data_IF_984035057342
#
_entry.id   IF_984035057342
#
_cell.length_a   1.000
_cell.length_b   1.000
_cell.length_c   1.000
_cell.angle_alpha   90.00
_cell.angle_beta   90.00
_cell.angle_gamma   90.00
#
_symmetry.space_group_name_H-M   'P 1'
#
loop_
_entity.id
_entity.type
_entity.pdbx_description
1 polymer ?
#
# COMPACT_ATOMS: atom_id res chain seq x y z
N UNK A 1 7.03 6.63 31.16
CA UNK A 1 7.37 5.72 30.10
C UNK A 1 7.58 7.23 29.30
N UNK A 2 8.40 7.35 28.82
CA UNK A 2 8.99 8.44 28.39
C UNK A 2 8.46 7.99 26.66
N UNK A 3 7.36 9.65 26.10
CA UNK A 3 6.86 9.14 24.93
C UNK A 3 8.07 8.94 23.99
N UNK A 4 7.57 7.86 23.20
CA UNK A 4 8.32 7.80 22.07
C UNK A 4 7.93 8.59 20.66
N UNK A 5 9.12 9.42 19.95
CA UNK A 5 9.40 10.31 19.40
C UNK A 5 9.07 10.26 18.28
N UNK A 6 8.02 11.25 17.70
CA UNK A 6 7.53 10.55 16.23
C UNK A 6 8.54 10.85 15.22
N UNK A 7 9.57 11.82 14.81
CA UNK A 7 10.34 11.95 14.52
C UNK A 7 11.92 11.75 14.79
N UNK A 8 12.13 10.50 13.60
CA UNK A 8 14.00 10.00 13.61
C UNK A 8 14.72 11.60 13.96
N UNK A 9 15.98 10.98 14.34
CA UNK A 9 16.92 11.93 14.27
C UNK A 9 17.40 12.38 12.73
N UNK A 10 17.48 11.87 11.90
CA UNK A 10 17.87 12.31 10.79
C UNK A 10 16.42 13.00 10.09
N UNK A 11 15.35 12.89 10.51
CA UNK A 11 13.96 13.71 9.83
C UNK A 11 14.33 14.91 10.68
N UNK A 12 14.68 15.03 11.81
CA UNK A 12 14.83 16.15 12.54
C UNK A 12 16.25 17.15 12.33
N UNK A 13 17.27 16.36 11.57
CA UNK A 13 18.11 17.30 11.01
C UNK A 13 17.91 17.70 9.74
N UNK A 14 17.24 17.06 8.82
CA UNK A 14 16.42 17.31 7.51
C UNK A 14 15.66 18.56 7.66
N UNK A 15 14.92 18.78 9.10
CA UNK A 15 13.70 19.82 8.67
C UNK A 15 14.07 21.09 9.43
N UNK A 16 15.62 21.39 10.10
CA UNK A 16 16.24 22.42 10.23
C UNK A 16 17.18 22.20 9.27
N UNK A 17 17.22 21.82 8.58
CA UNK A 17 18.83 21.63 7.54
C UNK A 17 18.44 23.21 6.78
N UNK A 18 19.96 23.49 7.10
CA UNK A 18 20.59 24.94 6.64
C UNK A 18 21.09 25.20 5.22
N UNK A 19 20.70 25.81 4.06
CA UNK A 19 20.86 26.35 3.12
C UNK A 19 22.21 26.03 3.00
N UNK A 20 23.05 24.71 1.95
CA UNK A 20 24.19 24.21 2.17
C UNK A 20 24.41 24.69 0.18
N UNK A 21 23.34 24.78 -0.52
CA UNK A 21 23.65 24.63 -2.14
C UNK A 21 23.82 26.25 -2.49
N UNK A 22 24.16 26.77 -3.32
CA UNK A 22 24.53 27.94 -3.65
C UNK A 22 23.17 28.67 -3.92
N UNK A 23 21.71 27.31 -4.80
CA UNK A 23 21.25 28.01 -4.96
C UNK A 23 19.93 28.51 -4.14
N UNK A 24 20.30 27.54 -2.74
CA UNK A 24 19.23 27.66 -1.96
C UNK A 24 20.26 29.01 -0.71
N UNK A 25 21.14 29.37 -0.95
CA UNK A 25 21.64 30.31 -0.39
C UNK A 25 22.01 31.56 -0.91
N UNK A 26 21.35 31.59 -2.34
CA UNK A 26 20.98 32.80 -2.90
C UNK A 26 18.87 33.65 -2.60
N UNK A 27 18.43 32.17 -2.20
CA UNK A 27 16.94 31.95 -2.18
C UNK A 27 16.58 33.02 -0.51
N UNK A 28 17.35 32.41 0.17
CA UNK A 28 17.33 32.57 1.42
C UNK A 28 17.89 33.49 2.27
N UNK A 29 19.30 33.56 1.89
CA UNK A 29 19.95 34.35 2.71
C UNK A 29 20.99 35.49 2.19
N UNK A 30 20.42 35.74 0.84
CA UNK A 30 20.97 37.47 0.29
C UNK A 30 20.18 38.65 1.02
N UNK A 31 20.66 39.68 0.94
CA UNK A 31 20.48 40.69 1.50
C UNK A 31 19.64 41.93 1.08
N UNK A 32 18.68 42.42 1.10
CA UNK A 32 18.61 43.53 0.33
C UNK A 32 18.93 44.93 1.47
N UNK A 33 19.01 45.75 0.48
CA UNK A 33 19.71 47.52 0.68
C UNK A 33 18.78 47.94 2.22
N UNK A 34 18.00 47.50 2.92
CA UNK A 34 17.32 47.95 4.12
C UNK A 34 17.77 46.93 4.90
N UNK A 35 18.27 45.42 4.73
CA UNK A 35 18.83 44.80 5.78
C UNK A 35 20.21 45.09 5.51
N UNK A 36 20.72 45.33 4.64
CA UNK A 36 22.81 45.90 4.98
C UNK A 36 22.32 47.10 5.72
N UNK A 37 21.50 48.23 5.26
CA UNK A 37 21.48 49.48 6.79
C UNK A 37 21.27 48.98 7.71
N UNK A 38 20.90 48.44 8.02
CA UNK A 38 20.37 47.58 9.44
C UNK A 38 21.41 47.01 10.19
N UNK A 39 22.05 46.05 9.18
CA UNK A 39 23.42 45.50 9.35
C UNK A 39 24.40 46.29 10.01
N UNK A 40 24.49 47.59 9.25
CA UNK A 40 25.98 48.00 9.09
C UNK A 40 25.86 49.25 10.17
N UNK A 41 24.57 49.24 11.20
CA UNK A 41 24.28 50.00 12.07
C UNK A 41 25.12 49.03 13.30
N UNK A 42 25.52 47.99 13.24
CA UNK A 42 26.49 47.51 14.39
C UNK A 42 28.06 47.44 14.50
N UNK A 43 28.59 47.95 15.27
CA UNK A 43 30.59 48.16 15.06
C UNK A 43 31.25 46.98 15.40
N UNK A 44 31.97 46.92 14.80
CA UNK A 44 32.88 45.63 14.16
C UNK A 44 32.13 44.29 13.66
N UNK A 45 33.21 43.61 13.03
CA UNK A 45 32.90 42.87 12.36
C UNK A 45 32.52 41.76 12.89
N UNK A 46 32.59 40.93 14.05
CA UNK A 46 31.61 40.21 14.92
C UNK A 46 30.27 40.45 15.13
N UNK A 47 29.51 41.42 15.42
CA UNK A 47 28.29 42.07 15.69
C UNK A 47 27.57 42.15 14.48
N UNK A 48 28.44 42.53 13.54
CA UNK A 48 27.95 43.37 12.16
C UNK A 48 27.60 41.41 11.22
N UNK A 49 28.57 40.71 11.64
CA UNK A 49 28.60 38.81 11.01
C UNK A 49 27.50 38.28 11.69
N UNK A 50 27.45 38.45 13.14
CA UNK A 50 26.81 37.83 14.12
C UNK A 50 25.29 38.52 13.98
N UNK A 51 24.97 39.47 14.00
CA UNK A 51 23.53 40.42 13.27
C UNK A 51 22.71 39.56 12.47
N UNK A 52 23.62 39.45 11.06
CA UNK A 52 23.47 39.19 9.67
C UNK A 52 23.35 37.49 10.04
N UNK A 53 23.64 36.70 10.55
CA UNK A 53 23.07 35.76 10.83
C UNK A 53 22.24 34.96 11.62
N UNK A 54 21.91 35.80 12.49
CA UNK A 54 20.36 35.86 13.26
C UNK A 54 19.52 36.26 12.43
N UNK A 55 19.71 37.57 11.68
CA UNK A 55 18.74 37.93 10.07
C UNK A 55 17.96 36.54 9.70
N UNK A 56 19.26 35.97 9.24
CA UNK A 56 19.50 34.24 8.09
C UNK A 56 18.82 33.30 8.95
N UNK A 57 18.98 33.02 10.09
CA UNK A 57 18.06 31.96 10.84
C UNK A 57 16.85 32.04 11.09
N UNK A 58 16.37 33.19 11.37
CA UNK A 58 14.70 33.74 11.96
C UNK A 58 14.04 34.07 10.59
N UNK A 59 14.59 34.17 9.36
CA UNK A 59 14.11 34.40 8.03
C UNK A 59 13.83 32.83 7.59
N UNK A 60 14.90 31.78 7.54
CA UNK A 60 14.97 30.65 7.10
C UNK A 60 15.85 29.94 7.94
N UNK A 61 15.95 28.76 8.97
CA UNK A 61 14.45 27.89 9.12
C UNK A 61 13.49 28.27 9.93
N UNK A 62 13.52 29.46 10.33
CA UNK A 62 12.91 30.53 10.97
C UNK A 62 12.84 30.10 12.76
N UNK A 63 13.97 30.04 13.17
CA UNK A 63 14.41 29.85 14.43
C UNK A 63 15.39 30.83 15.10
N UNK A 64 15.18 31.03 16.40
CA UNK A 64 16.27 32.07 16.91
C UNK A 64 17.63 31.34 17.23
N UNK A 65 18.87 31.98 16.89
CA UNK A 65 19.94 31.39 16.60
C UNK A 65 20.46 30.92 19.06
N UNK A 66 20.49 29.61 19.12
CA UNK A 66 20.88 29.44 19.89
C UNK A 66 22.22 29.47 20.72
N UNK A 67 22.63 29.89 21.98
CA UNK A 67 23.97 29.86 22.41
C UNK A 67 24.89 28.88 21.98
N UNK A 68 24.77 27.72 21.96
CA UNK A 68 25.67 26.79 21.60
C UNK A 68 25.42 26.22 20.14
N UNK A 69 24.88 26.83 19.31
CA UNK A 69 24.83 26.99 17.60
C UNK A 69 25.76 26.99 16.89
N UNK A 70 26.19 25.43 16.61
CA UNK A 70 27.42 25.17 15.33
C UNK A 70 26.75 25.58 14.27
N UNK A 71 27.50 26.51 13.49
CA UNK A 71 26.69 26.94 11.89
C UNK A 71 28.01 26.29 10.99
N UNK A 72 27.18 25.64 9.63
CA UNK A 72 28.29 25.15 8.74
C UNK A 72 29.03 26.10 8.19
N UNK A 73 29.89 26.25 8.01
CA UNK A 73 31.43 27.21 7.32
C UNK A 73 30.65 28.13 6.37
N UNK A 74 30.38 27.37 5.25
CA UNK A 74 29.54 27.71 4.35
C UNK A 74 27.95 28.64 4.23
N UNK A 75 27.77 28.92 5.15
CA UNK A 75 26.88 29.84 5.63
C UNK A 75 27.42 30.91 6.34
N UNK A 76 28.83 30.78 6.96
CA UNK A 76 29.54 31.84 7.47
C UNK A 76 30.29 32.68 6.62
N UNK A 77 30.87 32.32 5.60
CA UNK A 77 31.25 32.64 4.32
C UNK A 77 30.70 33.19 3.71
N UNK A 78 29.23 32.77 2.99
CA UNK A 78 28.36 33.43 2.15
C UNK A 78 28.10 34.80 3.13
N UNK A 79 27.37 34.93 4.30
CA UNK A 79 27.18 35.65 5.19
C UNK A 79 28.04 37.23 5.23
N UNK A 80 29.24 36.73 5.50
CA UNK A 80 30.68 37.61 6.16
C UNK A 80 30.70 37.97 4.27
N UNK A 81 31.05 37.27 3.77
CA UNK A 81 31.02 38.26 2.28
C UNK A 81 30.33 39.16 1.67
N UNK A 82 28.99 39.06 2.18
CA UNK A 82 27.92 39.94 1.73
C UNK A 82 28.10 41.12 2.81
N UNK A 83 28.36 40.99 3.70
CA UNK A 83 28.48 41.93 5.21
C UNK A 83 29.75 42.75 4.47
N UNK A 84 30.46 42.43 4.44
CA UNK A 84 32.24 42.47 4.11
C UNK A 84 32.40 42.50 5.75
N UNK A 85 32.76 41.55 6.11
CA UNK A 85 33.65 40.86 7.37
C UNK A 85 33.89 40.17 7.47
N UNK A 86 35.10 39.88 8.25
CA UNK A 86 35.97 38.44 8.44
C UNK A 86 35.53 37.43 9.04
N UNK A 87 35.55 36.22 8.43
CA UNK A 87 34.64 35.41 8.77
C UNK A 87 35.21 34.64 9.98
N UNK A 88 36.34 34.69 10.39
CA UNK A 88 37.13 34.42 11.63
C UNK A 88 36.40 35.16 12.46
N UNK A 89 35.85 36.59 12.80
CA UNK A 89 34.83 37.69 13.77
C UNK A 89 34.22 36.46 13.87
N UNK A 90 33.22 35.32 13.26
CA UNK A 90 31.99 35.06 13.80
C UNK A 90 32.55 34.29 15.76
N UNK A 91 33.77 33.79 15.57
CA UNK A 91 34.33 33.24 17.07
C UNK A 91 34.35 34.15 17.85
N UNK A 92 34.29 35.57 17.71
CA UNK A 92 33.88 36.59 18.85
C UNK A 92 32.90 37.21 19.13
N UNK A 93 32.08 37.03 18.04
CA UNK A 93 30.39 37.18 17.84
C UNK A 93 29.94 36.46 19.82
N UNK A 94 29.07 37.28 20.23
CA UNK A 94 27.83 37.08 21.26
C UNK A 94 28.45 35.94 22.72
N UNK A 95 29.93 36.87 22.58
CA UNK A 95 31.08 36.25 24.26
C UNK A 95 30.16 37.09 25.53
N UNK A 96 29.13 38.08 25.11
CA UNK A 96 28.59 38.61 26.03
C UNK A 96 26.94 38.08 25.29
N UNK A 97 26.28 37.46 26.58
CA UNK A 97 24.70 36.85 26.28
C UNK A 97 23.98 38.30 25.77
N UNK A 98 24.27 39.19 26.52
CA UNK A 98 23.54 40.69 26.61
C UNK A 98 23.08 40.99 25.25
N UNK A 99 24.42 41.12 24.05
CA UNK A 99 24.33 41.31 22.90
C UNK A 99 23.39 41.00 22.26
N UNK A 100 23.42 38.94 22.22
CA UNK A 100 22.67 38.03 21.19
C UNK A 100 21.62 38.78 21.29
N UNK A 101 20.98 38.97 23.06
CA UNK A 101 19.87 39.36 22.79
C UNK A 101 18.84 40.14 22.65
N UNK A 102 19.58 41.59 22.61
CA UNK A 102 19.55 42.55 22.05
C UNK A 102 19.41 42.67 20.25
N UNK A 103 20.06 41.81 19.61
CA UNK A 103 20.01 41.95 18.58
C UNK A 103 18.74 40.77 18.34
N UNK A 104 18.38 39.55 18.90
CA UNK A 104 17.22 38.86 18.23
C UNK A 104 16.29 39.99 18.70
N UNK A 105 16.16 40.59 19.62
CA UNK A 105 14.79 42.01 20.12
C UNK A 105 15.01 42.27 18.75
N UNK A 106 15.24 43.33 17.94
CA UNK A 106 15.60 44.33 16.87
C UNK A 106 15.11 43.28 15.78
N UNK A 107 15.59 42.20 15.53
CA UNK A 107 15.41 41.34 14.34
C UNK A 107 14.26 40.89 14.75
N UNK A 108 13.65 40.47 15.31
CA UNK A 108 12.21 40.13 15.66
C UNK A 108 11.54 41.27 15.16
N UNK A 109 11.76 42.54 15.94
CA UNK A 109 10.85 43.58 15.41
C UNK A 109 10.75 44.00 13.72
N UNK A 110 12.42 44.70 13.43
CA UNK A 110 12.29 44.53 11.86
C UNK A 110 11.69 42.81 10.75
N UNK A 111 11.89 42.01 11.81
CA UNK A 111 10.58 40.91 10.35
C UNK A 111 9.32 40.70 10.95
N UNK A 112 9.26 41.88 11.74
CA UNK A 112 7.54 41.86 12.50
C UNK A 112 7.19 40.23 13.12
N UNK A 113 8.51 39.29 13.71
CA UNK A 113 7.96 38.00 14.11
C UNK A 113 7.37 38.03 15.63
N UNK A 114 6.51 36.89 16.23
CA UNK A 114 6.13 37.16 17.32
C UNK A 114 6.51 35.38 18.12
N UNK A 115 7.00 35.69 18.97
CA UNK A 115 7.27 34.42 19.86
C UNK A 115 5.86 33.41 19.96
N UNK A 116 6.24 32.10 19.95
CA UNK A 116 5.10 31.10 19.76
C UNK A 116 5.27 30.71 21.58
N UNK A 117 3.47 30.81 21.58
CA UNK A 117 3.01 30.68 22.83
C UNK A 117 2.25 29.51 23.11
N UNK A 118 1.62 29.24 24.35
CA UNK A 118 0.90 28.13 24.47
C UNK A 118 -0.67 28.18 23.52
N UNK A 119 -1.26 29.38 23.53
CA UNK A 119 -2.69 29.74 22.34
C UNK A 119 -1.91 29.21 20.97
N UNK A 120 -0.25 29.67 20.37
CA UNK A 120 -0.14 29.12 18.89
C UNK A 120 0.14 27.32 18.74
N UNK A 121 0.31 26.94 20.26
CA UNK A 121 0.63 25.60 20.23
C UNK A 121 -1.10 24.90 20.39
N UNK A 122 -1.50 25.30 20.85
CA UNK A 122 -3.14 24.66 21.12
C UNK A 122 -3.78 25.25 19.31
N UNK A 123 -3.62 26.01 18.75
CA UNK A 123 -3.73 26.56 17.48
C UNK A 123 -3.43 25.14 16.42
N UNK A 124 -2.15 25.38 16.48
CA UNK A 124 -1.09 24.39 15.43
C UNK A 124 -1.73 22.74 16.09
N UNK A 125 -1.89 22.56 16.97
CA UNK A 125 -2.58 21.23 17.20
C UNK A 125 -4.15 20.84 16.45
N UNK A 126 -4.90 21.71 16.52
CA UNK A 126 -6.12 21.77 15.65
C UNK A 126 -5.84 21.59 14.35
N UNK A 127 -4.83 22.52 13.76
CA UNK A 127 -4.74 22.24 12.13
C UNK A 127 -3.68 21.25 11.76
N UNK A 128 -3.02 20.36 12.74
CA UNK A 128 -2.69 19.27 12.40
C UNK A 128 -3.74 18.38 12.48
N UNK A 129 -4.23 18.21 13.27
CA UNK A 129 -5.55 17.05 13.28
C UNK A 129 -5.98 17.17 12.25
N UNK A 130 -6.30 18.50 11.60
CA UNK A 130 -7.40 17.93 10.28
C UNK A 130 -6.56 17.31 9.16
N UNK A 131 -4.83 17.73 9.05
CA UNK A 131 -3.91 16.84 8.36
C UNK A 131 -3.93 15.28 8.53
N UNK A 132 -4.04 14.95 10.13
CA UNK A 132 -3.49 14.07 10.69
C UNK A 132 -5.00 13.03 10.61
N UNK A 133 -6.15 13.54 10.45
CA UNK A 133 -7.17 12.65 9.78
C UNK A 133 -6.89 11.73 7.90
N UNK A 134 -5.75 12.38 7.67
CA UNK A 134 -5.15 11.57 6.28
C UNK A 134 -4.32 10.71 6.33
N UNK A 135 -3.07 11.42 7.16
CA UNK A 135 -2.01 10.78 7.10
C UNK A 135 -1.49 11.14 8.79
N UNK A 136 -0.45 9.48 9.01
CA UNK A 136 0.08 10.16 10.42
C UNK A 136 2.03 10.15 10.36
N UNK A 137 2.51 10.44 8.83
CA UNK A 137 3.62 10.24 8.53
C UNK A 137 4.12 11.39 9.61
N UNK A 138 4.92 11.55 10.35
CA UNK A 138 5.60 12.19 11.20
C UNK A 138 6.30 13.24 10.70
N UNK A 139 7.28 13.40 9.66
CA UNK A 139 8.26 14.11 8.87
C UNK A 139 6.90 15.11 8.25
N UNK A 140 5.55 14.79 7.60
CA UNK A 140 4.91 15.03 6.93
C UNK A 140 4.19 16.50 7.93
N UNK A 141 3.45 16.01 9.30
CA UNK A 141 3.23 16.71 9.73
C UNK A 141 4.08 18.01 10.49
N UNK A 142 5.57 17.50 10.48
CA UNK A 142 6.37 18.50 11.14
C UNK A 142 7.05 19.07 10.20
N UNK A 143 6.71 18.91 8.72
CA UNK A 143 7.17 20.14 7.60
C UNK A 143 5.57 21.36 7.31
N UNK A 144 4.72 20.67 7.42
CA UNK A 144 3.53 21.38 7.36
C UNK A 144 3.57 22.29 8.84
N UNK A 145 3.55 21.46 9.95
CA UNK A 145 4.13 22.91 10.89
C UNK A 145 4.97 24.03 11.19
N UNK A 146 6.08 23.61 10.48
CA UNK A 146 7.03 24.73 10.36
C UNK A 146 6.50 25.70 9.35
N UNK A 147 6.44 25.05 8.36
CA UNK A 147 5.58 26.30 7.24
C UNK A 147 4.09 26.93 7.70
N UNK A 148 3.36 26.42 8.20
CA UNK A 148 2.15 26.96 9.28
C UNK A 148 2.45 27.83 10.29
N UNK A 149 3.35 27.99 10.92
CA UNK A 149 4.39 28.85 11.87
C UNK A 149 5.22 29.95 11.09
N UNK A 150 5.92 29.84 9.91
CA UNK A 150 6.50 30.79 8.91
C UNK A 150 5.38 31.36 8.48
N UNK A 151 4.88 30.96 7.82
CA UNK A 151 2.96 31.80 7.42
C UNK A 151 3.10 32.48 8.35
N UNK A 152 2.36 32.00 9.45
CA UNK A 152 2.00 33.39 10.73
C UNK A 152 2.73 33.98 11.70
N UNK A 153 4.16 34.02 11.22
CA UNK A 153 5.53 35.03 11.29
C UNK A 153 5.86 34.37 12.59
N UNK A 154 5.59 33.45 13.20
CA UNK A 154 5.93 32.78 14.69
C UNK A 154 7.44 32.38 14.59
N UNK A 155 8.08 33.00 15.53
CA UNK A 155 9.36 32.22 15.82
C UNK A 155 9.15 30.39 16.07
N UNK A 156 9.62 29.71 15.21
CA UNK A 156 10.00 27.93 15.48
C UNK A 156 10.83 27.68 16.65
N UNK A 157 9.40 27.29 17.97
CA UNK A 157 10.10 26.63 18.80
C UNK A 157 10.91 25.93 18.50
N UNK A 158 11.45 24.76 19.74
CA UNK A 158 11.91 23.64 19.79
C UNK A 158 11.81 22.29 18.72
N UNK A 159 11.95 21.65 18.26
CA UNK A 159 11.23 20.31 17.64
C UNK A 159 10.72 19.89 18.82
N UNK A 160 11.58 19.23 19.70
CA UNK A 160 10.78 18.28 20.62
C UNK A 160 9.21 19.42 20.82
N UNK A 161 8.72 20.53 20.70
CA UNK A 161 7.42 21.14 20.91
C UNK A 161 6.88 20.62 19.84
N UNK A 162 7.16 21.07 18.61
CA UNK A 162 6.76 20.31 17.18
C UNK A 162 6.57 18.95 17.44
N UNK A 163 7.36 17.88 17.63
CA UNK A 163 7.01 16.54 17.90
C UNK A 163 6.45 16.35 18.96
N UNK A 164 5.89 16.17 19.79
CA UNK A 164 4.88 17.06 20.46
C UNK A 164 3.21 17.38 20.14
N UNK A 165 3.41 18.61 19.30
CA UNK A 165 2.14 18.88 18.87
C UNK A 165 1.69 17.81 17.72
N UNK A 166 2.94 17.28 16.81
CA UNK A 166 1.96 16.64 15.92
C UNK A 166 1.73 15.12 16.33
N UNK A 167 2.44 14.62 17.83
CA UNK A 167 1.95 13.84 18.54
C UNK A 167 0.23 13.55 18.92
N UNK A 168 0.45 14.81 19.66
CA UNK A 168 -0.93 15.22 20.18
C UNK A 168 -1.79 15.08 19.21
N UNK A 169 -1.89 15.79 17.95
CA UNK A 169 -2.48 16.00 16.81
C UNK A 169 -2.86 14.58 16.42
N UNK A 170 -2.32 13.56 15.99
CA UNK A 170 -2.05 12.11 15.81
C UNK A 170 -2.98 11.39 16.99
N UNK A 171 -2.73 11.31 17.85
CA UNK A 171 -3.65 11.23 18.64
C UNK A 171 -4.85 11.92 19.01
N UNK A 172 -5.60 12.88 18.40
CA UNK A 172 -6.56 13.67 18.29
C UNK A 172 -7.21 12.73 17.15
N UNK A 173 -6.61 12.53 16.56
CA UNK A 173 -7.23 12.26 15.20
C UNK A 173 -7.73 10.36 15.16
N UNK A 174 -6.32 9.96 15.58
CA UNK A 174 -7.01 8.58 16.07
C UNK A 174 -8.43 8.09 17.17
N UNK A 175 -8.03 9.16 17.98
CA UNK A 175 -9.61 9.31 18.70
C UNK A 175 -10.71 9.43 17.86
N UNK A 176 -10.81 9.95 17.00
CA UNK A 176 -11.85 10.40 15.99
C UNK A 176 -11.91 9.30 14.48
N UNK A 177 -10.98 8.30 14.14
CA UNK A 177 -11.40 7.42 13.60
C UNK A 177 -11.83 6.63 14.67
N UNK A 178 -11.70 6.52 15.52
CA UNK A 178 -11.67 5.34 16.63
C UNK A 178 -13.24 5.31 16.53
N UNK A 179 -13.69 7.03 17.29
CA UNK A 179 -15.13 7.26 17.41
C UNK A 179 -16.02 7.05 16.40
N UNK A 180 -15.77 7.10 14.78
CA UNK A 180 -16.12 7.23 13.73
C UNK A 180 -16.78 5.72 13.65
N UNK A 181 -15.70 4.71 13.68
CA UNK A 181 -15.70 3.22 13.85
C UNK A 181 -16.61 2.49 14.77
N UNK A 182 -16.81 3.60 15.61
CA UNK A 182 -18.11 2.95 17.34
C UNK A 182 -18.72 3.08 17.22
N UNK A 183 -18.85 4.21 17.40
CA UNK A 183 -20.30 5.20 17.62
C UNK A 183 -21.18 4.50 16.64
N UNK A 184 -21.76 4.20 15.44
CA UNK A 184 -22.75 3.71 14.63
C UNK A 184 -22.83 2.02 15.71
N UNK A 185 -22.12 1.52 16.28
CA UNK A 185 -22.27 -0.21 16.63
C UNK A 185 -22.97 -0.14 17.81
N UNK A 186 -23.77 -1.04 17.36
CA UNK A 186 -25.09 -1.65 18.61
C UNK A 186 -24.04 -2.38 19.37
N UNK A 187 -24.48 -2.79 20.81
CA UNK A 187 -24.37 -4.04 21.33
C UNK A 187 -24.27 -5.33 20.98
N UNK A 188 -24.92 -5.99 20.03
CA UNK A 188 -24.90 -6.63 19.44
C UNK A 188 -23.76 -6.67 18.96
N UNK A 189 -23.22 -5.70 17.73
CA UNK A 189 -22.18 -5.91 16.99
C UNK A 189 -20.97 -6.14 18.17
N UNK A 190 -20.67 -5.61 19.24
CA UNK A 190 -19.79 -5.38 20.20
C UNK A 190 -19.39 -6.94 20.96
N UNK A 191 -20.66 -7.02 21.08
CA UNK A 191 -20.85 -8.75 21.38
C UNK A 191 -19.71 -9.48 20.11
N UNK A 192 -20.39 -9.47 18.99
CA UNK A 192 -19.76 -10.09 18.05
C UNK A 192 -18.55 -10.53 17.54
N UNK A 193 -18.24 -8.67 17.76
CA UNK A 193 -16.83 -8.43 17.72
C UNK A 193 -15.76 -9.24 18.15
N UNK A 194 -16.03 -8.86 20.02
CA UNK A 194 -15.40 -9.86 20.87
C UNK A 194 -15.72 -11.49 20.96
N UNK A 195 -16.44 -12.01 20.45
CA UNK A 195 -16.96 -13.44 19.95
C UNK A 195 -15.38 -13.95 19.11
N UNK A 196 -15.15 -12.85 18.20
CA UNK A 196 -13.86 -13.69 17.05
C UNK A 196 -12.67 -13.30 17.87
N UNK A 197 -12.32 -12.90 19.28
CA UNK A 197 -11.23 -13.07 19.74
C UNK A 197 -11.04 -14.50 20.76
N UNK A 198 -12.33 -15.33 20.97
CA UNK A 198 -12.26 -16.29 21.90
C UNK A 198 -12.24 -17.61 20.71
N UNK A 199 -12.10 -18.54 21.70
CA UNK A 199 -11.64 -20.20 20.69
C UNK A 199 -13.00 -20.84 19.78
N UNK A 200 -12.50 -20.86 18.85
CA UNK A 200 -13.31 -21.41 18.00
C UNK A 200 -14.21 -22.96 18.13
N UNK A 201 -15.30 -22.88 18.42
CA UNK A 201 -15.80 -24.68 19.06
C UNK A 201 -14.89 -25.59 18.43
N UNK A 202 -14.74 -26.35 19.33
CA UNK A 202 -13.73 -27.57 18.99
C UNK A 202 -12.46 -27.24 17.86
N UNK A 203 -12.03 -26.17 18.30
CA UNK A 203 -11.13 -26.18 17.84
C UNK A 203 -9.97 -25.13 18.64
N UNK A 204 -8.43 -25.38 18.68
CA UNK A 204 -7.67 -24.69 19.39
C UNK A 204 -7.08 -23.31 18.77
N UNK A 205 -7.64 -22.98 17.94
CA UNK A 205 -7.68 -21.16 17.28
C UNK A 205 -8.72 -20.58 17.96
N UNK A 206 -8.44 -19.00 17.99
CA UNK A 206 -10.30 -18.13 17.89
C UNK A 206 -10.77 -18.33 16.66
N UNK A 207 -11.60 -17.46 16.63
CA UNK A 207 -12.54 -17.38 15.46
C UNK A 207 -11.69 -16.53 14.55
N UNK A 208 -10.73 -15.26 15.15
CA UNK A 208 -10.29 -14.56 14.42
C UNK A 208 -9.27 -15.09 13.66
N UNK A 209 -8.58 -16.07 13.85
CA UNK A 209 -7.14 -16.63 13.59
C UNK A 209 -8.00 -17.51 12.14
N UNK A 210 -8.87 -18.38 12.20
CA UNK A 210 -9.39 -19.65 11.66
C UNK A 210 -9.90 -18.07 10.57
N UNK A 211 -10.49 -17.50 10.76
CA UNK A 211 -10.82 -16.33 9.83
C UNK A 211 -9.98 -15.53 8.65
N UNK A 212 -8.39 -15.37 9.25
CA UNK A 212 -7.31 -14.80 8.45
C UNK A 212 -6.78 -15.88 7.71
N UNK A 213 -7.15 -17.59 7.77
CA UNK A 213 -6.25 -18.55 6.74
C UNK A 213 -6.43 -18.05 5.43
N UNK A 214 -5.44 -17.85 4.77
CA UNK A 214 -5.39 -17.87 3.23
C UNK A 214 -5.89 -19.20 2.70
N UNK A 215 -6.05 -18.86 1.39
CA UNK A 215 -7.13 -20.29 0.75
C UNK A 215 -6.48 -21.17 0.35
N UNK A 216 -6.11 -22.26 0.62
CA UNK A 216 -5.61 -23.63 -0.04
C UNK A 216 -5.63 -23.91 -1.15
N UNK A 217 -6.15 -25.55 -1.32
CA UNK A 217 -5.89 -25.75 -3.29
C UNK A 217 -6.82 -26.10 -3.64
N UNK A 218 -7.06 -25.20 -4.91
CA UNK A 218 -8.29 -24.80 -5.94
C UNK A 218 -8.83 -26.31 -5.83
N UNK A 219 -10.06 -26.66 -5.08
CA UNK A 219 -10.69 -27.55 -5.40
C UNK A 219 -12.18 -27.60 -4.54
N UNK A 220 -13.27 -27.91 -4.73
CA UNK A 220 -14.67 -27.53 -3.93
C UNK A 220 -14.91 -27.74 -2.39
N UNK A 221 -14.23 -28.27 -1.70
CA UNK A 221 -13.86 -28.60 -0.51
C UNK A 221 -13.26 -26.76 0.04
N UNK A 222 -12.02 -26.36 -0.40
CA UNK A 222 -11.75 -25.20 -0.11
C UNK A 222 -12.38 -24.01 -0.35
N UNK A 223 -12.97 -24.32 -1.56
CA UNK A 223 -14.04 -23.30 -1.99
C UNK A 223 -15.38 -23.26 -0.68
N UNK A 224 -15.63 -24.23 -0.49
CA UNK A 224 -16.91 -24.22 0.15
C UNK A 224 -16.33 -23.52 1.83
N UNK A 225 -14.99 -23.96 2.65
CA UNK A 225 -14.22 -23.38 3.72
C UNK A 225 -14.25 -21.87 3.77
N UNK A 226 -13.84 -21.16 2.23
CA UNK A 226 -13.95 -19.57 1.95
C UNK A 226 -15.38 -19.03 2.17
N UNK A 227 -16.10 -20.06 1.61
CA UNK A 227 -17.24 -19.06 1.56
C UNK A 227 -18.29 -19.09 2.89
N UNK A 228 -17.72 -20.14 3.92
CA UNK A 228 -17.82 -20.35 5.23
C UNK A 228 -17.07 -19.09 5.69
N UNK A 229 -16.22 -18.54 5.69
CA UNK A 229 -15.46 -17.23 5.82
C UNK A 229 -15.89 -16.38 6.15
N UNK A 230 -16.42 -15.90 4.69
CA UNK A 230 -17.12 -14.98 4.29
C UNK A 230 -18.66 -14.91 5.04
N UNK A 231 -19.67 -15.89 4.93
CA UNK A 231 -20.35 -15.83 5.60
C UNK A 231 -20.30 -15.49 6.98
N UNK A 232 -19.38 -16.05 7.94
CA UNK A 232 -18.82 -15.56 9.34
C UNK A 232 -18.16 -14.23 9.18
N UNK A 233 -17.77 -13.55 8.40
CA UNK A 233 -17.58 -12.21 8.32
C UNK A 233 -19.00 -11.33 8.28
N UNK A 234 -19.83 -11.34 7.48
CA UNK A 234 -21.29 -11.13 7.01
C UNK A 234 -22.00 -11.21 8.13
N UNK A 235 -21.83 -12.53 9.01
CA UNK A 235 -22.76 -12.65 10.42
C UNK A 235 -22.25 -11.71 11.29
N UNK A 236 -21.50 -10.94 11.41
CA UNK A 236 -20.77 -9.42 12.33
C UNK A 236 -21.99 -8.76 11.90
N UNK A 237 -22.43 -8.38 11.04
CA UNK A 237 -23.81 -7.47 10.47
C UNK A 237 -22.96 -6.14 10.77
N UNK A 238 -21.84 -5.35 10.11
CA UNK A 238 -21.79 -4.36 10.52
C UNK A 238 -22.50 -3.32 9.62
N UNK A 239 -22.22 -1.82 10.44
CA UNK A 239 -23.76 -1.19 9.54
C UNK A 239 -23.05 -0.81 8.20
N UNK A 240 -23.99 -0.84 7.50
CA UNK A 240 -23.79 -0.13 6.25
C UNK A 240 -23.10 1.35 5.61
N UNK A 241 -21.89 1.38 5.14
CA UNK A 241 -21.40 2.36 5.32
C UNK A 241 -20.27 2.38 5.89
N UNK A 242 -20.00 1.50 6.71
CA UNK A 242 -19.34 2.03 8.25
C UNK A 242 -17.93 2.27 7.55
N UNK A 243 -17.30 3.17 8.01
CA UNK A 243 -15.74 3.60 7.67
C UNK A 243 -15.59 4.30 6.38
N UNK A 244 -17.12 4.61 5.32
CA UNK A 244 -17.16 5.74 4.57
C UNK A 244 -16.40 7.20 4.35
N UNK A 245 -16.78 7.66 6.30
CA UNK A 245 -16.13 9.00 5.93
C UNK A 245 -14.74 9.10 6.73
N UNK A 246 -14.36 7.92 6.91
CA UNK A 246 -12.67 7.63 7.38
C UNK A 246 -11.96 7.53 5.85
N UNK A 247 -11.00 8.36 5.83
CA UNK A 247 -9.83 8.36 4.77
C UNK A 247 -9.28 7.23 4.99
N UNK A 248 -9.67 6.54 3.46
CA UNK A 248 -8.81 4.63 3.06
C UNK A 248 -7.90 4.56 3.82
N UNK A 249 -6.66 5.08 3.75
CA UNK A 249 -5.48 4.88 4.13
C UNK A 249 -5.33 4.89 5.75
N UNK A 250 -6.05 5.35 6.69
CA UNK A 250 -6.18 5.29 7.78
C UNK A 250 -6.96 4.25 8.41
N UNK A 251 -8.29 4.23 7.17
CA UNK A 251 -9.16 2.77 7.76
C UNK A 251 -7.93 1.23 7.73
N UNK A 252 -7.41 1.12 6.28
CA UNK A 252 -6.45 0.26 5.51
C UNK A 252 -5.20 0.01 6.70
N UNK A 253 -4.47 1.34 7.31
CA UNK A 253 -3.71 1.27 8.41
C UNK A 253 -3.98 0.43 9.64
N UNK A 254 -5.14 0.59 10.27
CA UNK A 254 -5.51 0.54 11.60
C UNK A 254 -5.97 -1.23 10.85
N UNK A 255 -6.76 -1.51 10.01
CA UNK A 255 -7.04 -3.16 9.82
C UNK A 255 -5.55 -4.07 9.69
N UNK A 256 -4.50 -2.93 9.03
CA UNK A 256 -3.42 -3.99 9.01
C UNK A 256 -2.71 -3.77 10.09
N UNK A 257 -2.43 -3.14 11.09
CA UNK A 257 -1.88 -3.20 12.61
C UNK A 257 -3.16 -4.14 13.46
N UNK A 258 -4.33 -4.20 13.51
CA UNK A 258 -5.09 -5.07 13.65
C UNK A 258 -4.81 -6.37 13.20
N UNK A 259 -4.63 -6.90 12.47
CA UNK A 259 -4.37 -7.95 11.25
C UNK A 259 -2.92 -8.28 11.28
N UNK A 260 -1.90 -7.68 12.07
CA UNK A 260 -0.55 -8.22 12.57
C UNK A 260 -0.59 -8.78 13.95
N UNK A 261 -1.66 -8.53 15.03
CA UNK A 261 -1.36 -8.93 16.00
C UNK A 261 -2.10 -9.85 16.67
N UNK A 262 -1.71 -10.51 18.06
CA UNK A 262 -2.92 -11.84 18.22
C UNK A 262 -4.20 -11.16 18.64
N UNK A 263 -5.08 -12.29 18.94
CA UNK A 263 -6.54 -11.91 19.19
C UNK A 263 -6.11 -11.69 21.15
N UNK A 264 -5.03 -11.73 21.66
CA UNK A 264 -5.09 -11.75 22.81
C UNK A 264 -5.03 -10.39 22.76
N UNK A 265 -3.95 -9.86 21.69
CA UNK A 265 -3.37 -8.08 22.08
C UNK A 265 -4.16 -7.73 21.93
N UNK A 266 -5.07 -7.78 20.48
CA UNK A 266 -6.35 -7.17 20.78
C UNK A 266 -7.23 -7.30 21.56
N UNK A 267 -7.54 -8.10 22.67
CA UNK A 267 -8.02 -8.13 23.81
C UNK A 267 -7.68 -6.98 24.78
N UNK A 268 -6.37 -6.91 24.69
CA UNK A 268 -6.19 -6.48 26.29
C UNK A 268 -6.15 -4.79 25.93
N UNK A 269 -6.95 -4.09 24.49
CA UNK A 269 -6.79 -2.63 24.24
C UNK A 269 -8.14 -2.29 25.20
N UNK A 270 -7.96 -0.90 25.35
CA UNK A 270 -9.20 -0.15 25.47
C UNK A 270 -10.49 -0.36 24.72
N UNK A 271 -11.70 -1.01 24.87
CA UNK A 271 -12.98 -0.71 23.92
C UNK A 271 -12.93 0.11 23.30
N UNK A 272 -12.71 1.46 23.05
CA UNK A 272 -13.13 1.86 21.77
C UNK A 272 -11.62 1.90 20.26
N UNK A 273 -10.63 1.53 21.06
CA UNK A 273 -9.79 1.45 19.65
C UNK A 273 -10.07 -0.49 19.71
N UNK A 274 -10.20 -1.56 20.77
CA UNK A 274 -10.49 -2.62 20.43
C UNK A 274 -11.24 -2.81 19.80
N UNK A 275 -12.85 -2.15 19.37
CA UNK A 275 -13.88 -2.05 18.97
C UNK A 275 -13.30 -1.58 17.33
N UNK A 276 -13.03 -0.45 17.55
CA UNK A 276 -12.09 0.13 16.11
C UNK A 276 -11.46 -0.76 15.20
N UNK A 277 -10.31 -1.21 15.79
CA UNK A 277 -9.52 -2.34 14.99
C UNK A 277 -10.32 -3.20 14.73
N UNK A 278 -10.63 -3.59 15.55
CA UNK A 278 -11.64 -5.11 14.89
C UNK A 278 -12.78 -5.26 13.60
N UNK A 279 -13.71 -4.02 13.56
CA UNK A 279 -14.01 -3.30 12.77
C UNK A 279 -13.31 -3.32 11.64
N UNK A 280 -12.33 -2.25 11.67
CA UNK A 280 -11.53 -2.07 10.53
C UNK A 280 -11.17 -3.65 9.97
N UNK A 281 -10.66 -4.18 10.92
CA UNK A 281 -10.47 -5.80 10.34
C UNK A 281 -11.20 -6.46 9.76
N UNK A 282 -12.41 -6.48 10.11
CA UNK A 282 -13.63 -7.11 9.57
C UNK A 282 -14.08 -6.39 8.09
N UNK A 283 -13.98 -5.27 7.93
CA UNK A 283 -14.39 -4.30 6.83
C UNK A 283 -12.97 -5.16 5.71
N UNK A 284 -12.05 -4.94 6.03
CA UNK A 284 -11.28 -5.36 5.18
C UNK A 284 -10.56 -6.77 4.48
N UNK A 285 -10.96 -7.70 5.38
CA UNK A 285 -10.97 -9.43 5.39
C UNK A 285 -12.05 -9.49 4.80
N UNK A 286 -13.06 -8.88 4.86
CA UNK A 286 -14.49 -9.09 4.35
C UNK A 286 -13.95 -8.66 2.53
N UNK A 287 -13.73 -8.02 2.65
CA UNK A 287 -12.96 -7.49 1.26
C UNK A 287 -12.15 -8.34 0.23
N UNK A 288 -11.02 -9.16 1.01
CA UNK A 288 -10.03 -9.84 0.96
C UNK A 288 -10.52 -11.26 0.67
N UNK A 289 -11.68 -11.61 1.07
CA UNK A 289 -12.10 -13.10 1.09
C UNK A 289 -12.96 -12.99 -0.33
N UNK A 290 -13.64 -12.21 -0.34
CA UNK A 290 -14.23 -11.83 -1.77
C UNK A 290 -13.12 -12.35 -2.97
N UNK A 291 -12.21 -10.95 -2.87
CA UNK A 291 -11.35 -11.37 -3.53
C UNK A 291 -10.29 -12.70 -3.58
N UNK A 292 -10.14 -13.15 -2.54
CA UNK A 292 -9.85 -15.00 -2.54
C UNK A 292 -11.11 -15.68 -3.43
N UNK A 293 -12.19 -15.47 -3.30
CA UNK A 293 -13.00 -16.33 -3.62
C UNK A 293 -13.21 -16.23 -5.13
N UNK A 294 -12.96 -15.53 -5.77
CA UNK A 294 -13.14 -15.09 -7.62
C UNK A 294 -11.67 -15.87 -7.42
N UNK A 295 -10.26 -15.25 -7.56
CA UNK A 295 -9.28 -15.77 -7.53
C UNK A 295 -9.26 -17.35 -7.43
N UNK A 296 -9.76 -17.99 -6.10
CA UNK A 296 -10.41 -19.67 -6.10
C UNK A 296 -11.05 -20.24 -7.00
N UNK A 297 -11.99 -19.43 -7.77
CA UNK A 297 -12.88 -19.90 -8.91
C UNK A 297 -12.67 -19.83 -10.11
N UNK A 298 -11.63 -18.76 -10.03
CA UNK A 298 -10.58 -18.57 -11.50
C UNK A 298 -9.78 -19.65 -11.60
N UNK A 299 -8.76 -20.34 -10.83
CA UNK A 299 -8.29 -21.32 -10.79
C UNK A 299 -8.60 -22.63 -10.71
N UNK A 300 -9.80 -22.94 -9.86
CA UNK A 300 -10.87 -24.27 -10.40
C UNK A 300 -11.36 -24.11 -11.74
N UNK A 301 -11.64 -22.92 -12.25
CA UNK A 301 -11.72 -23.51 -13.99
C UNK A 301 -10.96 -23.45 -15.10
N UNK A 302 -9.74 -22.90 -14.57
CA UNK A 302 -8.24 -22.87 -15.56
C UNK A 302 -7.61 -24.67 -15.09
N UNK A 303 -8.09 -25.06 -13.63
CA UNK A 303 -7.64 -26.50 -13.94
C UNK A 303 -8.69 -27.20 -14.74
N UNK A 304 -9.86 -27.28 -14.61
CA UNK A 304 -11.04 -28.12 -15.57
C UNK A 304 -10.38 -27.69 -17.24
N UNK A 305 -10.29 -26.79 -17.41
CA UNK A 305 -10.29 -26.52 -18.90
C UNK A 305 -8.68 -27.43 -19.13
N UNK A 306 -7.72 -27.02 -18.16
CA UNK A 306 -6.69 -27.68 -18.32
C UNK A 306 -6.40 -28.84 -18.35
N UNK A 307 -7.37 -29.68 -17.51
CA UNK A 307 -7.08 -31.21 -17.64
C UNK A 307 -8.62 -32.27 -18.89
N UNK A 308 -9.49 -31.00 -19.06
CA UNK A 308 -9.80 -31.66 -20.24
C UNK A 308 -9.35 -31.25 -21.70
N UNK A 309 -8.26 -30.57 -21.47
CA UNK A 309 -7.29 -30.15 -22.79
C UNK A 309 -6.16 -31.63 -23.00
N UNK A 310 -5.46 -31.85 -21.72
CA UNK A 310 -4.88 -33.09 -21.53
C UNK A 310 -5.68 -34.16 -21.19
N UNK A 311 -6.47 -34.45 -21.26
CA UNK A 311 -7.23 -35.57 -21.55
C UNK A 311 -8.01 -36.03 -22.79
N UNK A 312 -7.96 -34.70 -24.00
CA UNK A 312 -8.26 -34.80 -24.98
C UNK A 312 -7.06 -34.98 -25.97
N UNK A 313 -5.63 -34.26 -25.75
CA UNK A 313 -4.81 -34.88 -25.94
C UNK A 313 -3.76 -36.29 -25.93
N UNK A 314 -4.10 -36.50 -24.73
CA UNK A 314 -3.99 -37.73 -24.51
C UNK A 314 -4.71 -38.74 -24.97
N UNK A 315 -6.00 -39.07 -25.13
CA UNK A 315 -7.09 -39.68 -26.43
C UNK A 315 -6.44 -39.49 -27.94
N UNK A 316 -5.82 -38.49 -28.09
CA UNK A 316 -5.32 -38.25 -29.65
C UNK A 316 -4.63 -38.88 -30.01
N UNK A 317 -3.28 -38.56 -28.84
CA UNK A 317 -2.37 -39.14 -29.31
C UNK A 317 -2.06 -40.96 -28.81
N UNK A 318 -3.10 -41.47 -27.98
CA UNK A 318 -3.78 -42.88 -27.97
C UNK A 318 -3.98 -43.12 -29.38
N UNK A 319 -4.91 -42.74 -30.06
CA UNK A 319 -5.08 -42.98 -31.32
C UNK A 319 -4.25 -42.95 -32.52
N UNK A 320 -3.51 -41.62 -32.65
CA UNK A 320 -2.67 -41.25 -33.63
C UNK A 320 -1.98 -42.27 -34.53
N UNK A 321 -1.52 -43.69 -33.95
CA UNK A 321 -0.93 -44.59 -34.12
C UNK A 321 -1.72 -45.39 -35.09
N UNK A 322 -3.33 -45.82 -35.28
CA UNK A 322 -4.49 -46.32 -36.14
C UNK A 322 -4.68 -45.00 -36.67
N UNK A 323 -5.23 -43.56 -36.66
CA UNK A 323 -4.95 -43.16 -37.99
C UNK A 323 -3.95 -42.49 -39.03
N UNK A 324 -2.95 -42.62 -38.66
CA UNK A 324 -1.74 -42.48 -39.75
C UNK A 324 -1.76 -44.00 -40.19
N UNK A 325 -1.91 -45.19 -39.78
CA UNK A 325 -2.05 -46.37 -40.28
C UNK A 325 -3.23 -46.33 -41.55
N UNK A 326 -4.03 -45.96 -40.92
CA UNK A 326 -5.07 -45.82 -41.78
C UNK A 326 -4.97 -45.01 -43.19
N UNK A 327 -4.77 -43.46 -42.71
CA UNK A 327 -4.18 -42.48 -43.62
C UNK A 327 -3.33 -43.05 -44.57
N UNK A 328 -2.26 -43.52 -44.51
CA UNK A 328 -1.10 -44.14 -45.27
C UNK A 328 -2.07 -45.59 -46.17
N UNK A 329 -2.74 -46.60 -45.05
CA UNK A 329 -3.35 -47.11 -46.43
C UNK A 329 -4.59 -46.80 -47.00
N UNK A 330 -4.84 -45.51 -47.43
CA UNK A 330 -5.81 -45.20 -48.17
C UNK A 330 -5.12 -44.64 -49.20
N UNK A 331 -3.83 -43.52 -48.96
CA UNK A 331 -3.14 -43.21 -49.73
C UNK A 331 -2.45 -44.20 -50.65
N UNK A 332 -2.39 -45.00 -50.36
CA UNK A 332 -2.13 -46.13 -51.62
C UNK A 332 -3.28 -46.82 -51.80
N UNK A 333 -4.42 -47.30 -51.00
CA UNK A 333 -5.15 -47.22 -52.04
C UNK A 333 -5.67 -46.36 -53.53
N UNK A 334 -5.66 -45.49 -52.89
CA UNK A 334 -5.83 -43.77 -54.03
C UNK A 334 -4.46 -43.91 -55.38
N UNK A 335 -3.40 -43.99 -54.94
CA UNK A 335 -2.64 -44.24 -56.05
C UNK A 335 -2.94 -45.23 -56.21
N UNK A 336 -3.40 -46.77 -56.05
CA UNK A 336 -3.34 -47.55 -57.04
C UNK A 336 -4.95 -47.55 -57.94
N UNK A 337 -5.56 -46.56 -57.36
CA UNK A 337 -6.85 -45.86 -58.66
C UNK A 337 -6.28 -45.12 -59.39
N UNK A 338 -5.63 -44.32 -59.21
CA UNK A 338 -5.12 -43.49 -60.06
C UNK A 338 -3.91 -44.34 -61.31
N UNK A 339 -3.21 -45.17 -60.77
CA UNK A 339 -2.34 -45.82 -61.85
C UNK A 339 -3.52 -47.03 -63.04
N UNK A 340 -4.48 -47.08 -61.72
CA UNK A 340 -5.10 -48.08 -62.44
C UNK A 340 -6.22 -47.49 -64.09
N UNK A 341 -6.62 -46.32 -63.54
CA UNK A 341 -7.56 -45.30 -64.14
C UNK A 341 -6.10 -45.06 -65.57
N UNK A 342 -5.53 -44.26 -65.08
CA UNK A 342 -4.05 -43.98 -66.21
C UNK A 342 -3.78 -44.98 -66.93
N UNK A 343 -4.19 -46.54 -66.89
CA UNK A 343 -3.33 -47.74 -67.39
C UNK A 343 -5.07 -48.21 -68.51
N UNK A 344 -6.12 -47.53 -67.50
CA UNK A 344 -7.62 -48.05 -68.20
C UNK A 344 -7.42 -49.81 -67.78
N UNK A 345 -7.18 -50.04 -66.26
CA UNK A 345 -7.44 -51.27 -66.01
C UNK A 345 -8.44 -51.11 -64.84
N UNK A 346 -8.92 -52.64 -64.64
CA UNK A 346 -10.33 -52.77 -63.55
C UNK A 346 -10.09 -51.77 -62.22
N UNK A 347 -10.53 -50.62 -61.60
CA UNK A 347 -10.45 -50.30 -60.34
C UNK A 347 -10.65 -51.54 -59.14
N UNK A 348 -11.49 -52.76 -59.42
CA UNK A 348 -11.71 -52.93 -58.39
C UNK A 348 -10.62 -53.83 -58.05
N UNK A 349 -9.64 -54.51 -59.11
CA UNK A 349 -8.78 -55.72 -58.85
C UNK A 349 -7.86 -54.84 -58.27
N UNK A 350 -7.57 -53.45 -58.65
CA UNK A 350 -6.81 -52.67 -57.97
C UNK A 350 -6.45 -52.17 -56.75
N UNK A 351 -7.34 -52.79 -56.02
CA UNK A 351 -8.10 -51.96 -54.58
C UNK A 351 -7.57 -53.59 -54.29
N UNK A 352 -7.99 -54.74 -54.54
CA UNK A 352 -7.93 -55.81 -54.23
C UNK A 352 -6.19 -56.86 -54.08
N UNK A 353 -5.26 -56.16 -55.13
CA UNK A 353 -3.90 -56.03 -55.02
C UNK A 353 -3.34 -55.40 -53.80
N UNK A 354 -4.12 -54.26 -53.37
CA UNK A 354 -3.36 -53.38 -52.07
C UNK A 354 -3.84 -54.10 -50.78
N UNK A 355 -5.28 -54.36 -50.67
CA UNK A 355 -5.79 -55.30 -49.35
C UNK A 355 -7.03 -56.03 -50.06
N UNK A 356 -6.69 -57.04 -49.25
CA UNK A 356 -8.61 -58.30 -49.76
C UNK A 356 -9.94 -57.28 -48.74
N UNK A 357 -10.72 -58.04 -49.87
CA UNK A 357 -11.58 -57.01 -49.71
C UNK A 357 -12.42 -57.15 -48.08
N UNK A 358 -12.62 -58.54 -47.79
CA UNK A 358 -13.40 -58.53 -46.30
C UNK A 358 -12.55 -57.41 -45.40
N UNK A 359 -10.65 -57.39 -45.55
CA UNK A 359 -10.05 -56.66 -45.00
C UNK A 359 -10.52 -55.27 -45.01
N UNK A 360 -10.40 -54.76 -46.30
CA UNK A 360 -10.86 -53.26 -46.91
C UNK A 360 -12.18 -52.71 -46.02
N UNK A 361 -13.53 -53.81 -46.06
CA UNK A 361 -14.56 -53.63 -45.32
C UNK A 361 -14.50 -53.05 -43.82
N UNK A 362 -13.68 -54.27 -43.29
CA UNK A 362 -13.13 -53.91 -41.60
C UNK A 362 -12.71 -52.55 -41.81
N UNK A 363 -11.69 -52.13 -42.50
CA UNK A 363 -11.13 -51.05 -42.77
C UNK A 363 -11.59 -49.55 -42.63
N UNK A 364 -12.63 -49.82 -43.44
CA UNK A 364 -13.92 -48.29 -43.40
C UNK A 364 -14.46 -48.45 -42.40
N UNK A 365 -15.15 -49.55 -42.01
CA UNK A 365 -15.67 -49.36 -40.36
C UNK A 365 -14.59 -49.27 -39.35
N UNK A 366 -13.64 -49.19 -39.49
CA UNK A 366 -12.59 -49.02 -38.22
C UNK A 366 -12.29 -47.23 -38.76
N UNK A 367 -12.44 -46.86 -40.47
CA UNK A 367 -11.97 -45.55 -40.39
C UNK A 367 -12.91 -44.68 -39.91
N UNK A 368 -14.12 -44.89 -40.37
CA UNK A 368 -15.68 -44.41 -39.54
C UNK A 368 -15.83 -44.44 -37.94
N UNK A 369 -14.91 -45.29 -37.37
CA UNK A 369 -15.14 -45.19 -36.46
C UNK A 369 -14.03 -44.39 -35.51
N UNK A 370 -13.02 -44.03 -36.42
CA UNK A 370 -11.59 -42.85 -36.33
C UNK A 370 -12.42 -41.53 -36.77
N UNK A 371 -13.41 -41.67 -37.54
CA UNK A 371 -13.59 -40.08 -38.24
C UNK A 371 -14.17 -39.62 -37.00
N UNK A 372 -13.70 -38.43 -36.63
CA UNK A 372 -14.11 -37.56 -36.05
C UNK A 372 -14.88 -36.04 -36.64
N UNK A 373 -16.21 -35.97 -35.69
CA UNK A 373 -16.97 -34.92 -36.43
C UNK A 373 -16.30 -33.54 -36.24
N UNK A 374 -16.29 -32.52 -37.21
CA UNK A 374 -15.57 -31.09 -37.18
C UNK A 374 -15.40 -30.01 -36.12
N UNK A 375 -16.34 -30.41 -35.07
CA UNK A 375 -16.54 -30.10 -33.58
C UNK A 375 -15.76 -30.87 -32.62
N UNK A 376 -14.60 -31.60 -33.09
CA UNK A 376 -14.34 -32.40 -31.90
C UNK A 376 -13.23 -31.72 -31.18
N UNK A 377 -13.56 -31.36 -30.53
CA UNK A 377 -12.83 -30.00 -29.37
C UNK A 377 -12.84 -30.56 -27.85
N UNK A 378 -12.04 -30.19 -26.77
CA UNK A 378 -12.17 -30.75 -25.67
C UNK A 378 -13.21 -29.71 -24.66
N UNK A 379 -13.91 -28.74 -25.38
CA UNK A 379 -15.02 -28.34 -24.30
C UNK A 379 -16.16 -29.45 -24.13
N UNK A 380 -16.31 -30.82 -24.54
CA UNK A 380 -17.55 -31.30 -23.81
C UNK A 380 -16.51 -31.96 -23.28
N UNK A 381 -15.44 -32.04 -22.62
CA UNK A 381 -14.86 -33.31 -21.62
C UNK A 381 -14.76 -31.62 -20.26
N UNK A 382 -15.17 -30.45 -20.32
CA UNK A 382 -15.27 -30.02 -19.31
C UNK A 382 -16.60 -30.27 -18.50
N UNK A 383 -17.68 -30.23 -19.68
CA UNK A 383 -19.33 -30.65 -18.83
C UNK A 383 -19.13 -31.77 -17.96
N UNK A 384 -18.02 -32.88 -18.65
CA UNK A 384 -17.79 -34.18 -17.63
C UNK A 384 -17.58 -33.76 -15.97
N UNK A 385 -16.91 -32.75 -15.84
CA UNK A 385 -16.69 -32.45 -14.34
C UNK A 385 -17.21 -30.85 -13.92
N UNK A 386 -18.47 -30.99 -14.30
CA UNK A 386 -19.49 -29.90 -13.92
C UNK A 386 -20.05 -30.34 -12.60
N UNK A 387 -19.62 -31.72 -12.49
CA UNK A 387 -20.39 -31.93 -10.83
C UNK A 387 -19.52 -31.29 -9.92
N UNK A 388 -18.27 -30.85 -9.73
CA UNK A 388 -16.99 -29.99 -9.12
C UNK A 388 -17.70 -28.59 -9.01
N UNK A 389 -18.06 -28.50 -10.24
CA UNK A 389 -18.76 -26.83 -9.77
C UNK A 389 -19.93 -27.25 -9.03
N UNK A 390 -20.85 -27.85 -9.55
CA UNK A 390 -22.21 -27.87 -8.24
C UNK A 390 -21.80 -28.14 -7.01
N UNK A 391 -20.80 -28.62 -6.62
CA UNK A 391 -20.47 -28.86 -5.08
C UNK A 391 -20.65 -27.44 -4.39
N UNK A 392 -20.64 -26.39 -5.38
CA UNK A 392 -20.45 -25.16 -4.18
C UNK A 392 -20.95 -23.87 -5.16
N UNK A 393 -20.94 -23.88 -6.50
CA UNK A 393 -21.61 -22.90 -7.22
C UNK A 393 -23.47 -22.52 -6.41
N UNK A 394 -24.00 -23.18 -5.95
CA UNK A 394 -25.00 -22.99 -4.87
C UNK A 394 -24.76 -21.76 -3.73
N UNK A 395 -23.87 -22.30 -3.44
CA UNK A 395 -23.33 -21.10 -1.78
C UNK A 395 -22.22 -19.76 -2.42
N UNK A 396 -22.17 -19.68 -3.77
CA UNK A 396 -21.05 -18.85 -4.30
C UNK A 396 -21.95 -17.82 -4.80
N UNK A 397 -23.24 -18.23 -5.59
CA UNK A 397 -24.19 -17.49 -5.51
C UNK A 397 -25.10 -17.10 -4.89
#
# INVERSE_FOLDING_TARGET
>A
MPRRLILSATERDTLLALPESQDDLIRYYTFNDSDLSLIRQRRGDANRLGFAVQLCLLRYPGYALGTDSELPEPVILWVAKQVQAEPASWAKYGERDVTRREHAQELRTYLQLAPFGLSDFRALVRELTELAQQTDKGLLLAGQALESLRQKRRILPALSVIDRACSEAIARANRRVYRALVEPLTDSHRAKLDELLKLKAGSSITWLTWLRQAPLKPNSRHMLEHIERLKTFQLVDLPEGLGRHIHQNRLLKLAREGGQMTPKDLGKFEPQRRYATLAAVVLESTATVIDELVDLHDRILVKLFSGAKHKHQQQFQKQGKAINDKVRLYSRIGQALLEAKESGSDPYAAIEAVIPWDEFTESVSEAELLARPEGFDHLHLVGENFATLRRYTPALL
#
